data_IF_739584796544
#
_entry.id   IF_739584796544
#
_cell.length_a   1.000
_cell.length_b   1.000
_cell.length_c   1.000
_cell.angle_alpha   90.00
_cell.angle_beta   90.00
_cell.angle_gamma   90.00
#
_symmetry.space_group_name_H-M   'P 1'
#
loop_
_entity.id
_entity.type
_entity.pdbx_description
1 polymer ?
#
# COMPACT_ATOMS: atom_id res chain seq x y z
N UNK A 1 2.99 6.65 5.06
CA UNK A 1 2.00 5.76 3.79
C UNK A 1 2.31 4.94 3.66
N UNK A 2 1.51 3.64 4.06
CA UNK A 2 1.79 2.04 3.85
C UNK A 2 0.61 1.48 2.84
N UNK A 3 1.49 0.23 1.68
CA UNK A 3 0.67 -0.75 1.27
C UNK A 3 0.70 -2.10 1.96
N UNK A 4 -0.21 -2.62 1.80
CA UNK A 4 -0.11 -4.25 2.10
C UNK A 4 -1.18 -4.96 1.39
N UNK A 5 -1.01 -6.31 1.30
CA UNK A 5 -1.35 -7.49 0.71
C UNK A 5 -2.54 -8.46 1.41
N UNK A 6 -3.58 -8.87 0.76
CA UNK A 6 -4.58 -9.72 1.25
C UNK A 6 -4.26 -10.84 0.23
N UNK A 7 -3.87 -11.98 0.53
CA UNK A 7 -4.46 -13.21 0.14
C UNK A 7 -5.87 -13.90 0.35
N UNK A 8 -6.47 -13.67 1.83
CA UNK A 8 -7.62 -14.11 1.74
C UNK A 8 -8.71 -13.52 1.82
N UNK A 9 -9.10 -12.13 0.79
CA UNK A 9 -9.83 -11.62 0.42
C UNK A 9 -10.13 -10.56 1.21
N UNK A 10 -9.55 -10.20 1.50
CA UNK A 10 -9.53 -9.07 2.60
C UNK A 10 -9.77 -9.48 3.99
N UNK A 11 -10.10 -10.49 4.27
CA UNK A 11 -10.09 -11.42 6.04
C UNK A 11 -8.80 -10.55 6.60
N UNK A 12 -7.63 -10.58 6.19
CA UNK A 12 -6.45 -10.09 6.96
C UNK A 12 -5.11 -9.47 5.90
N UNK A 13 -4.37 -9.06 5.92
CA UNK A 13 -3.66 -8.09 5.55
C UNK A 13 -2.29 -8.25 5.71
N UNK A 14 -1.49 -8.88 5.01
CA UNK A 14 0.22 -8.92 5.27
C UNK A 14 1.21 -8.31 4.67
N UNK A 15 2.76 -8.37 5.02
CA UNK A 15 3.50 -7.61 3.89
C UNK A 15 3.16 -6.08 4.34
N UNK A 16 3.12 -5.58 5.02
CA UNK A 16 2.89 -3.89 5.23
C UNK A 16 3.90 -3.32 4.77
N UNK A 17 4.32 -2.91 3.65
CA UNK A 17 5.56 -1.56 3.46
C UNK A 17 5.05 -0.62 3.17
N UNK A 18 6.02 0.59 4.11
CA UNK A 18 6.12 1.98 4.14
C UNK A 18 6.46 2.22 2.46
N UNK A 19 5.36 3.06 1.93
CA UNK A 19 5.88 3.69 0.24
C UNK A 19 6.44 4.97 0.51
N UNK A 20 6.41 6.00 1.78
CA UNK A 20 6.40 6.79 2.33
C UNK A 20 6.92 6.71 3.96
N UNK A 21 8.43 7.00 3.94
CA UNK A 21 8.93 7.06 5.50
C UNK A 21 8.40 8.28 6.01
N UNK A 22 9.19 8.64 7.67
CA UNK A 22 8.86 9.65 7.96
C UNK A 22 7.51 10.45 8.49
N UNK A 23 7.77 12.01 8.93
CA UNK A 23 6.37 12.86 9.35
C UNK A 23 5.67 13.48 7.79
N UNK A 24 4.72 13.15 7.62
CA UNK A 24 4.10 14.10 6.69
C UNK A 24 2.43 13.97 6.55
N UNK A 25 1.68 14.90 5.91
CA UNK A 25 0.01 14.20 5.62
C UNK A 25 0.50 13.67 4.11
N UNK A 26 0.21 12.17 3.58
CA UNK A 26 -0.15 11.84 3.30
C UNK A 26 -1.49 11.23 2.68
N UNK A 27 -2.39 11.20 2.16
CA UNK A 27 -4.21 11.63 1.67
C UNK A 27 -4.28 11.09 0.31
N UNK A 28 -5.64 10.38 0.19
CA UNK A 28 -6.07 9.84 -1.06
C UNK A 28 -5.27 9.20 -2.25
N UNK A 29 -4.83 7.91 -1.88
CA UNK A 29 -3.85 7.43 -2.16
C UNK A 29 -5.02 6.58 -3.97
N UNK A 30 -4.39 6.30 -4.98
CA UNK A 30 -5.28 5.41 -5.68
C UNK A 30 -4.50 4.51 -6.20
N UNK A 31 -4.46 3.36 -6.77
CA UNK A 31 -3.74 2.43 -6.93
C UNK A 31 -4.57 1.51 -8.11
N UNK A 32 -3.45 1.21 -9.27
CA UNK A 32 -3.52 0.54 -10.40
C UNK A 32 -2.82 -0.60 -10.50
N UNK A 33 -2.87 -1.76 -11.60
CA UNK A 33 -1.87 -2.84 -11.43
C UNK A 33 -1.84 -2.65 -13.31
N UNK A 34 -0.53 -2.45 -13.64
CA UNK A 34 -0.79 -2.57 -15.16
C UNK A 34 -0.74 -4.47 -16.33
N UNK A 35 -0.82 -4.42 -17.33
CA UNK A 35 -0.72 -5.36 -17.84
C UNK A 35 0.83 -6.27 -17.77
N UNK A 36 1.83 -5.47 -17.07
CA UNK A 36 3.14 -6.11 -17.11
C UNK A 36 2.93 -6.77 -15.69
N UNK A 37 1.87 -6.16 -14.80
CA UNK A 37 1.65 -6.48 -13.19
C UNK A 37 2.56 -5.47 -12.13
N UNK A 38 2.97 -4.68 -12.49
CA UNK A 38 3.54 -3.31 -12.27
C UNK A 38 2.41 -2.46 -11.78
N UNK A 39 2.61 -2.47 -10.13
CA UNK A 39 1.46 -1.27 -9.00
C UNK A 39 2.08 -0.13 -9.19
N UNK A 40 0.92 0.88 -9.83
CA UNK A 40 1.12 2.31 -10.13
C UNK A 40 0.12 2.50 -8.78
N UNK A 41 0.99 3.46 -7.91
CA UNK A 41 -0.06 4.00 -6.75
C UNK A 41 0.29 6.18 -7.21
N UNK A 42 -0.86 6.58 -6.71
CA UNK A 42 -0.58 8.39 -7.03
C UNK A 42 -1.47 8.58 -5.70
N UNK A 43 -0.80 9.26 -5.11
CA UNK A 43 -1.51 9.76 -3.56
C UNK A 43 -0.78 11.31 -3.64
N UNK A 44 -1.86 12.08 -2.36
CA UNK A 44 -1.14 13.33 -2.26
C UNK A 44 -0.32 13.77 -0.77
N UNK A 45 0.39 14.08 -1.32
CA UNK A 45 1.94 14.84 -0.08
C UNK A 45 1.55 16.51 0.44
N UNK A 46 0.98 16.57 1.68
CA UNK A 46 0.91 17.69 1.70
C UNK A 46 0.09 18.55 1.74
N UNK A 47 -0.99 18.26 1.22
CA UNK A 47 -2.16 19.05 -0.39
C UNK A 47 -1.45 19.86 -1.26
N UNK A 48 -0.24 19.62 -1.41
CA UNK A 48 0.80 21.05 -2.31
C UNK A 48 1.20 19.59 -3.83
N UNK A 49 1.30 18.57 -3.31
CA UNK A 49 1.59 17.67 -4.65
C UNK A 49 0.62 16.46 -5.05
N UNK A 50 1.05 15.65 -6.07
CA UNK A 50 0.54 14.38 -5.94
C UNK A 50 2.17 13.92 -6.58
N UNK A 51 2.35 13.14 -5.82
CA UNK A 51 3.32 12.21 -6.11
C UNK A 51 2.62 10.30 -7.07
N UNK A 52 3.98 10.24 -7.44
CA UNK A 52 3.57 9.04 -7.82
C UNK A 52 4.90 7.83 -7.71
N UNK A 53 4.38 6.59 -7.65
CA UNK A 53 5.71 5.74 -7.35
C UNK A 53 4.95 4.17 -8.13
N UNK A 54 6.19 3.75 -8.35
CA UNK A 54 5.58 1.79 -8.98
C UNK A 54 6.70 1.11 -8.54
N UNK A 55 6.28 -0.19 -8.27
CA UNK A 55 6.76 -1.57 -7.63
C UNK A 55 5.77 -2.50 -8.54
N UNK A 56 6.71 -3.48 -8.21
CA UNK A 56 6.13 -4.85 -7.89
C UNK A 56 5.62 -5.76 -6.62
N UNK A 57 4.89 -6.55 -6.75
CA UNK A 57 4.42 -7.62 -5.62
C UNK A 57 5.64 -7.55 -4.70
N UNK A 58 6.76 -8.36 -5.69
CA UNK A 58 7.76 -8.80 -4.23
C UNK A 58 8.35 -8.06 -3.91
N UNK A 59 8.44 -6.33 -4.13
CA UNK A 59 8.75 -5.51 -3.54
C UNK A 59 8.17 -5.50 -2.13
N UNK A 60 6.85 -5.41 -2.03
CA UNK A 60 6.08 -5.57 -0.81
C UNK A 60 6.15 -6.63 0.02
N UNK A 61 6.46 -7.94 -0.55
CA UNK A 61 6.61 -9.24 0.00
C UNK A 61 7.74 -9.07 1.22
N UNK A 62 9.18 -8.37 0.40
CA UNK A 62 10.69 -7.91 0.69
C UNK A 62 10.61 -6.88 1.99
N UNK A 63 9.08 -6.14 2.17
CA UNK A 63 9.36 -5.57 3.56
C UNK A 63 9.29 -6.46 4.91
N UNK A 64 8.64 -7.82 4.76
CA UNK A 64 8.68 -8.53 5.99
C UNK A 64 7.09 -8.97 5.94
N UNK A 65 6.77 -9.98 6.45
CA UNK A 65 5.39 -10.27 7.01
C UNK A 65 5.29 -10.01 8.80
N UNK A 66 5.19 -9.20 8.66
CA UNK A 66 4.15 -8.90 10.23
C UNK A 66 3.09 -9.88 10.58
N UNK A 67 2.46 -9.56 12.07
CA UNK A 67 1.34 -10.48 11.86
C UNK A 67 0.25 -10.09 11.27
N UNK A 68 -0.71 -10.97 11.28
CA UNK A 68 -2.15 -10.30 10.35
C UNK A 68 -2.52 -9.12 10.76
N UNK A 69 -3.32 -8.33 9.88
CA UNK A 69 -3.67 -7.21 10.96
C UNK A 69 -5.36 -8.09 9.83
N UNK A 70 -5.99 -8.15 10.79
CA UNK A 70 -7.68 -8.39 10.32
C UNK A 70 -8.64 -7.50 10.22
N UNK A 71 -8.96 -7.21 9.22
CA UNK A 71 -9.84 -6.45 8.82
C UNK A 71 -11.19 -6.51 10.12
N UNK A 72 -11.43 -5.37 10.30
CA UNK A 72 -12.06 -5.18 11.57
C UNK A 72 -13.60 -5.00 10.57
N UNK A 73 -14.68 -6.07 10.99
CA UNK A 73 -15.93 -5.43 10.55
C UNK A 73 -16.84 -4.93 11.41
N UNK A 74 -17.26 -4.09 10.66
CA UNK A 74 -17.82 -2.71 11.52
C UNK A 74 -19.43 -3.70 10.88
N UNK A 75 -20.21 -3.98 12.70
CA UNK A 75 -21.40 -4.18 12.48
C UNK A 75 -22.95 -3.06 11.77
#
# INVERSE_FOLDING_TARGET
MSVAISEDRACSWCAVREIVKGDGEYSYPSLMIDVGGAIHISYTESRYSIRHAVFDKEWIFEGGLSEPLLTETVE
#
